data_IF_555433297344
#
_entry.id   IF_555433297344
#
_cell.length_a   1.000
_cell.length_b   1.000
_cell.length_c   1.000
_cell.angle_alpha   90.00
_cell.angle_beta   90.00
_cell.angle_gamma   90.00
#
_symmetry.space_group_name_H-M   'P 1'
#
loop_
_entity.id
_entity.type
_entity.pdbx_description
1 polymer ?
#
# COMPACT_ATOMS: atom_id res chain seq x y z
N UNK A 1 -2.93 55.59 33.95
CA UNK A 1 -2.41 54.76 32.49
C UNK A 1 -1.10 54.06 32.87
N UNK A 2 -0.41 54.10 33.03
CA UNK A 2 1.47 53.45 33.23
C UNK A 2 1.43 51.76 34.19
N UNK A 3 -0.19 52.19 35.08
CA UNK A 3 -0.06 50.73 36.00
C UNK A 3 -0.95 49.83 35.13
N UNK A 4 -1.93 50.17 33.79
CA UNK A 4 -2.84 49.07 33.48
C UNK A 4 -1.74 48.71 32.02
N UNK A 5 -0.90 49.41 31.54
CA UNK A 5 0.01 49.00 30.33
C UNK A 5 0.82 47.76 31.38
N UNK A 6 1.34 47.58 32.67
CA UNK A 6 2.04 46.77 33.12
C UNK A 6 1.17 45.71 34.01
N UNK A 7 0.42 46.12 33.77
CA UNK A 7 -0.15 43.99 33.99
C UNK A 7 -0.61 43.23 32.99
N UNK A 8 -0.84 44.27 31.39
CA UNK A 8 -0.79 43.68 30.14
C UNK A 8 0.34 43.01 29.78
N UNK A 9 1.40 43.90 30.23
CA UNK A 9 2.56 42.96 29.47
C UNK A 9 2.96 42.06 30.18
N UNK A 10 2.70 41.65 31.69
CA UNK A 10 3.00 40.42 32.18
C UNK A 10 2.68 39.44 31.83
N UNK A 11 1.05 39.71 31.19
CA UNK A 11 -0.06 38.93 31.18
C UNK A 11 0.49 38.15 29.90
N UNK A 12 1.02 39.30 28.97
CA UNK A 12 1.29 38.28 27.60
C UNK A 12 2.77 37.20 27.86
N UNK A 13 3.28 37.86 28.73
CA UNK A 13 4.67 36.72 29.07
C UNK A 13 4.33 35.71 29.15
N UNK A 14 2.79 35.57 30.41
CA UNK A 14 2.48 34.37 30.29
C UNK A 14 1.91 33.50 29.49
N UNK A 15 1.18 34.28 28.65
CA UNK A 15 -0.31 33.59 27.62
C UNK A 15 1.10 33.29 27.17
N UNK A 16 2.16 34.06 26.56
CA UNK A 16 3.61 33.35 25.65
C UNK A 16 3.87 31.89 26.02
N UNK A 17 4.27 31.97 27.33
CA UNK A 17 4.42 30.98 28.34
C UNK A 17 3.72 29.44 28.13
N UNK A 18 3.29 29.88 28.45
CA UNK A 18 1.78 28.74 28.62
C UNK A 18 1.31 28.25 27.20
N UNK A 19 1.47 28.93 25.61
CA UNK A 19 1.00 28.49 24.36
C UNK A 19 2.56 27.72 24.53
N UNK A 20 3.83 27.94 24.57
CA UNK A 20 4.83 26.96 24.11
C UNK A 20 4.85 25.94 25.06
N UNK A 21 4.92 26.17 26.45
CA UNK A 21 4.63 24.52 27.25
C UNK A 21 3.60 23.47 26.46
N UNK A 22 2.44 23.93 26.42
CA UNK A 22 1.69 23.39 25.87
C UNK A 22 2.29 22.67 24.35
N UNK A 23 2.78 23.79 23.73
CA UNK A 23 3.43 23.03 22.17
C UNK A 23 4.21 22.08 22.40
N UNK A 24 5.00 22.03 23.41
CA UNK A 24 6.39 21.23 24.20
C UNK A 24 5.72 20.09 24.37
N UNK A 25 4.43 20.09 25.31
CA UNK A 25 3.66 18.87 25.82
C UNK A 25 3.09 18.11 24.69
N UNK A 26 2.25 18.46 23.80
CA UNK A 26 1.74 17.72 23.20
C UNK A 26 2.92 17.67 21.99
N UNK A 27 3.84 17.93 21.44
CA UNK A 27 4.97 17.61 20.94
C UNK A 27 5.58 15.88 21.41
N UNK A 28 5.83 16.08 22.78
CA UNK A 28 6.68 15.04 23.77
C UNK A 28 5.05 14.06 23.48
N UNK A 29 3.82 14.43 23.94
CA UNK A 29 2.61 13.18 23.80
C UNK A 29 2.63 12.60 22.60
N UNK A 30 2.78 13.22 21.12
CA UNK A 30 2.54 13.17 20.24
C UNK A 30 4.10 11.92 19.99
N UNK A 31 5.04 12.41 20.07
CA UNK A 31 6.22 11.53 20.03
C UNK A 31 5.86 9.75 20.89
N UNK A 32 5.75 9.91 22.04
CA UNK A 32 5.03 8.70 22.87
C UNK A 32 3.97 7.79 22.18
N UNK A 33 3.18 8.80 22.03
CA UNK A 33 1.88 7.79 21.05
C UNK A 33 2.26 7.58 19.79
N UNK A 34 2.51 8.34 19.18
CA UNK A 34 3.55 7.73 17.75
C UNK A 34 4.17 6.30 17.36
N UNK A 35 4.69 5.83 18.92
CA UNK A 35 5.22 4.53 18.62
C UNK A 35 6.87 4.26 18.21
N UNK A 36 6.86 4.94 17.54
CA UNK A 36 8.32 4.72 16.28
C UNK A 36 9.59 5.52 16.91
N UNK A 37 9.50 6.11 17.98
CA UNK A 37 10.77 6.24 18.74
C UNK A 37 11.37 5.46 19.76
N UNK A 38 12.54 4.76 20.23
CA UNK A 38 12.89 4.19 21.38
C UNK A 38 12.95 5.01 22.34
N UNK A 39 12.70 4.49 23.50
CA UNK A 39 13.14 5.75 24.84
C UNK A 39 14.29 6.17 24.53
N UNK A 40 15.26 5.88 24.33
CA UNK A 40 16.18 7.04 24.51
C UNK A 40 16.51 7.86 23.50
N UNK A 41 15.70 8.04 22.31
CA UNK A 41 15.49 9.21 21.47
C UNK A 41 14.19 9.98 22.08
N UNK A 42 13.48 9.93 22.81
CA UNK A 42 12.03 10.54 23.21
C UNK A 42 13.05 10.95 24.65
N UNK A 43 13.66 10.50 25.18
CA UNK A 43 14.38 10.89 26.40
C UNK A 43 15.37 12.05 26.35
N UNK A 44 16.08 11.75 25.53
CA UNK A 44 17.18 12.35 24.69
C UNK A 44 16.18 14.31 23.93
N UNK A 45 15.07 14.54 23.08
CA UNK A 45 14.67 15.27 22.92
C UNK A 45 13.94 15.42 23.94
N UNK A 46 13.64 15.16 25.20
CA UNK A 46 12.88 15.72 26.20
C UNK A 46 14.15 16.34 27.05
N UNK A 47 15.27 15.77 27.02
CA UNK A 47 16.61 16.61 28.06
C UNK A 47 16.52 18.23 26.83
N UNK A 48 16.74 18.23 25.62
CA UNK A 48 17.27 19.41 24.64
C UNK A 48 15.78 20.20 24.73
N UNK A 49 14.55 19.69 25.33
CA UNK A 49 13.24 20.42 24.87
C UNK A 49 13.54 21.31 26.24
N UNK A 50 13.88 20.64 27.68
CA UNK A 50 14.07 21.11 28.46
C UNK A 50 15.08 22.03 29.01
N UNK A 51 16.02 21.96 28.49
CA UNK A 51 17.35 23.24 28.22
C UNK A 51 16.80 24.45 27.43
N UNK A 52 16.42 24.21 26.42
CA UNK A 52 15.60 24.78 25.38
C UNK A 52 14.03 26.02 26.55
N UNK A 53 13.82 25.11 27.00
CA UNK A 53 12.49 25.60 27.73
C UNK A 53 13.24 26.49 28.81
N UNK A 54 14.39 26.01 29.58
CA UNK A 54 14.73 26.60 30.83
C UNK A 54 15.60 28.26 30.27
N UNK A 55 16.17 28.03 29.06
CA UNK A 55 16.93 29.16 28.32
C UNK A 55 15.65 30.15 27.88
N UNK A 56 15.02 30.16 27.21
CA UNK A 56 13.35 31.04 27.12
C UNK A 56 13.23 31.51 28.33
N UNK A 57 12.66 30.30 29.27
CA UNK A 57 12.46 31.37 30.45
C UNK A 57 12.86 32.37 31.27
N UNK A 58 14.40 32.22 31.29
CA UNK A 58 15.54 32.97 32.23
C UNK A 58 15.09 33.82 31.12
N UNK A 59 15.66 33.79 30.03
CA UNK A 59 15.32 35.21 28.77
C UNK A 59 13.93 36.17 28.78
N UNK A 60 12.78 35.35 29.06
CA UNK A 60 11.16 36.17 29.35
C UNK A 60 11.15 36.83 30.74
N UNK A 61 11.79 36.26 31.70
CA UNK A 61 11.56 36.26 33.18
C UNK A 61 12.70 37.50 33.76
N UNK A 62 13.46 38.01 32.50
CA UNK A 62 14.70 38.65 32.95
C UNK A 62 14.10 40.24 32.94
N UNK A 63 15.05 40.91 34.36
CA UNK A 63 14.88 42.17 34.47
C UNK A 63 14.35 43.22 33.59
N UNK A 64 13.10 43.63 34.41
CA UNK A 64 12.00 44.80 33.52
C UNK A 64 13.13 45.93 32.62
N UNK A 65 14.56 46.17 33.11
CA UNK A 65 15.48 46.67 32.52
C UNK A 65 15.85 46.07 31.28
N UNK A 66 16.07 45.28 31.28
CA UNK A 66 16.65 44.52 30.36
C UNK A 66 15.94 44.12 28.66
N UNK A 67 15.15 44.76 28.24
CA UNK A 67 14.25 45.02 27.43
C UNK A 67 14.40 43.94 26.65
N UNK A 68 15.40 44.15 25.70
CA UNK A 68 16.16 43.38 24.96
C UNK A 68 15.87 41.85 25.14
N UNK A 69 16.38 41.46 26.11
CA UNK A 69 16.73 40.20 26.79
C UNK A 69 15.06 39.64 26.87
N UNK A 70 14.01 39.79 27.15
CA UNK A 70 12.58 39.85 27.43
C UNK A 70 12.33 39.57 25.97
N UNK A 71 12.34 40.61 25.04
CA UNK A 71 12.20 40.29 23.37
C UNK A 71 12.95 39.00 22.93
N UNK A 72 14.48 39.06 22.88
CA UNK A 72 14.80 37.98 22.39
C UNK A 72 14.13 36.45 22.95
N UNK A 73 13.73 36.55 24.42
CA UNK A 73 13.09 35.21 25.00
C UNK A 73 11.27 35.08 24.21
N UNK A 74 11.07 36.28 23.72
CA UNK A 74 9.60 36.20 23.48
C UNK A 74 9.53 35.71 21.35
N UNK A 75 10.34 36.07 20.98
CA UNK A 75 11.09 35.56 19.65
C UNK A 75 11.34 34.41 19.67
N UNK A 76 12.35 33.75 20.71
CA UNK A 76 12.65 32.34 20.84
C UNK A 76 11.56 31.00 20.85
N UNK A 77 10.47 32.05 21.78
CA UNK A 77 9.23 31.30 22.61
C UNK A 77 8.09 30.79 21.33
N UNK A 78 8.17 31.91 20.51
CA UNK A 78 6.90 31.96 19.19
C UNK A 78 8.24 31.22 18.09
N UNK A 79 9.20 31.56 18.09
CA UNK A 79 9.69 30.60 16.70
C UNK A 79 9.83 28.66 17.52
N UNK A 80 10.14 28.78 18.17
CA UNK A 80 10.20 27.29 19.05
C UNK A 80 8.55 26.34 19.25
N UNK A 81 7.84 27.32 19.33
CA UNK A 81 6.57 26.98 19.40
C UNK A 81 5.98 26.79 18.01
N UNK A 82 6.27 27.75 16.83
CA UNK A 82 5.72 27.14 15.36
C UNK A 82 6.80 25.88 15.25
N UNK A 83 8.30 25.85 15.25
CA UNK A 83 8.82 24.44 14.90
C UNK A 83 7.87 23.35 15.57
N UNK A 84 7.16 23.52 16.89
CA UNK A 84 7.37 22.11 17.56
C UNK A 84 5.39 21.81 16.92
N UNK A 85 4.98 23.27 16.74
CA UNK A 85 3.39 22.90 16.01
C UNK A 85 3.76 21.97 14.49
N UNK A 86 4.73 22.66 13.77
CA UNK A 86 5.24 21.47 12.91
C UNK A 86 5.39 20.47 12.98
N UNK A 87 6.27 20.18 14.46
CA UNK A 87 6.81 19.06 14.49
C UNK A 87 6.15 17.78 14.82
N UNK A 88 4.99 18.50 15.24
CA UNK A 88 3.61 17.69 15.83
C UNK A 88 2.32 17.57 14.56
N UNK A 89 2.47 18.30 13.67
CA UNK A 89 1.47 18.00 12.48
C UNK A 89 2.58 16.94 11.37
N UNK A 90 4.13 16.65 11.86
CA UNK A 90 4.23 15.45 11.05
C UNK A 90 4.09 14.25 11.58
N UNK A 91 4.10 14.37 13.33
CA UNK A 91 4.05 13.24 13.87
C UNK A 91 2.52 12.27 13.97
N UNK A 92 1.64 13.70 13.83
CA UNK A 92 0.45 13.34 13.78
C UNK A 92 -0.18 12.89 12.30
N UNK A 93 1.04 13.22 11.06
CA UNK A 93 0.48 12.75 9.77
C UNK A 93 1.15 11.13 9.74
N UNK A 94 1.76 11.56 10.35
CA UNK A 94 2.68 9.68 10.50
C UNK A 94 2.01 8.69 11.04
N UNK A 95 1.47 8.92 12.31
CA UNK A 95 0.40 8.46 12.96
C UNK A 95 -0.80 8.39 12.30
N UNK A 96 -1.63 8.77 11.55
CA UNK A 96 -2.60 9.05 11.02
C UNK A 96 -2.44 7.96 9.90
N UNK A 97 -1.57 7.92 8.78
CA UNK A 97 -0.98 7.01 7.58
C UNK A 97 -0.85 5.64 8.35
N UNK A 98 -0.30 5.65 9.70
CA UNK A 98 -0.19 3.88 9.83
C UNK A 98 -1.59 3.71 10.37
N UNK A 99 -2.35 4.46 11.03
CA UNK A 99 -3.52 4.22 11.67
C UNK A 99 -4.55 3.64 10.01
N UNK A 100 -4.79 4.70 8.97
CA UNK A 100 -5.05 4.57 7.92
C UNK A 100 -4.93 3.29 7.06
N UNK A 101 -3.30 2.81 6.58
CA UNK A 101 -3.23 1.85 6.38
C UNK A 101 -3.26 0.30 6.66
N UNK A 102 -3.09 0.48 8.20
CA UNK A 102 -3.38 -0.62 9.34
C UNK A 102 -4.51 -1.07 9.67
N UNK A 103 -5.85 0.10 9.96
CA UNK A 103 -7.16 -0.34 10.23
C UNK A 103 -7.95 -0.72 8.97
N UNK A 104 -7.56 -0.45 7.96
CA UNK A 104 -8.78 -0.67 6.73
C UNK A 104 -7.70 -1.71 5.57
N UNK A 105 -6.78 -2.87 6.43
CA UNK A 105 -6.84 -4.15 5.49
C UNK A 105 -8.33 -4.69 5.05
N UNK A 106 -9.21 -4.03 4.46
CA UNK A 106 -10.31 -4.72 4.05
C UNK A 106 -10.33 -5.04 2.73
N UNK A 107 -9.78 -6.30 2.59
CA UNK A 107 -9.90 -6.70 1.36
C UNK A 107 -11.37 -7.16 0.58
N UNK A 108 -11.50 -6.78 -0.75
CA UNK A 108 -12.32 -6.99 -0.98
C UNK A 108 -12.66 -8.26 -2.21
N UNK A 109 -13.55 -9.17 -2.53
CA UNK A 109 -13.51 -10.48 -3.54
C UNK A 109 -14.53 -9.72 -4.05
N UNK A 110 -14.44 -9.70 -5.77
CA UNK A 110 -15.92 -9.06 -6.63
C UNK A 110 -16.12 -11.11 -7.33
N UNK A 111 -17.67 -10.66 -7.37
CA UNK A 111 -18.04 -12.32 -7.84
C UNK A 111 -19.27 -11.60 -9.51
N UNK A 112 -18.53 -11.84 -10.72
CA UNK A 112 -19.42 -11.55 -11.60
C UNK A 112 -20.67 -12.52 -11.93
N UNK A 113 -21.97 -11.74 -12.04
CA UNK A 113 -23.15 -12.11 -12.89
C UNK A 113 -22.72 -12.44 -14.22
N UNK A 114 -22.03 -13.37 -15.02
CA UNK A 114 -21.70 -13.29 -16.20
C UNK A 114 -22.45 -13.83 -17.39
N UNK A 115 -22.54 -13.12 -18.43
CA UNK A 115 -23.49 -13.56 -19.57
C UNK A 115 -23.40 -13.49 -20.99
N UNK A 116 -23.26 -13.85 -22.06
CA UNK A 116 -23.32 -13.74 -23.48
C UNK A 116 -23.33 -12.16 -23.55
N UNK A 117 -22.70 -11.46 -24.27
CA UNK A 117 -22.58 -9.76 -24.96
C UNK A 117 -24.18 -9.65 -26.09
N UNK A 118 -23.80 -10.80 -26.76
CA UNK A 118 -25.27 -10.38 -27.70
C UNK A 118 -26.33 -11.53 -27.53
N UNK A 119 -26.44 -11.68 -25.78
CA UNK A 119 -27.18 -13.33 -25.04
C UNK A 119 -29.06 -12.40 -24.80
N UNK A 120 -29.52 -12.70 -24.07
CA UNK A 120 -31.17 -12.34 -24.07
C UNK A 120 -31.37 -11.60 -22.76
N UNK A 121 -30.05 -11.31 -21.66
CA UNK A 121 -29.73 -10.97 -20.63
C UNK A 121 -29.31 -9.57 -20.71
N UNK A 122 -29.75 -8.27 -20.23
CA UNK A 122 -29.33 -6.68 -20.53
C UNK A 122 -29.38 -5.95 -19.43
N UNK A 123 -30.40 -6.47 -18.08
CA UNK A 123 -30.24 -5.92 -17.07
C UNK A 123 -30.31 -6.76 -15.97
N UNK A 124 -29.89 -6.54 -15.20
CA UNK A 124 -29.74 -7.71 -13.68
C UNK A 124 -31.30 -7.97 -13.26
N UNK A 125 -31.74 -7.58 -13.53
CA UNK A 125 -33.56 -7.50 -12.97
C UNK A 125 -33.83 -8.73 -14.22
N UNK A 126 -33.19 -8.98 -15.44
CA UNK A 126 -33.56 -10.25 -16.03
C UNK A 126 -33.06 -11.78 -15.82
N UNK A 127 -32.66 -11.50 -14.26
CA UNK A 127 -32.12 -12.99 -14.24
C UNK A 127 -33.17 -13.67 -12.97
N UNK A 128 -34.40 -12.56 -12.75
CA UNK A 128 -34.74 -12.93 -11.40
C UNK A 128 -35.95 -14.56 -11.85
N UNK A 129 -35.89 -15.00 -11.08
CA UNK A 129 -36.24 -16.81 -11.15
C UNK A 129 -35.63 -17.52 -12.08
N UNK A 130 -34.31 -17.06 -12.39
CA UNK A 130 -33.67 -17.61 -13.55
C UNK A 130 -32.65 -18.94 -12.93
N UNK A 131 -31.94 -20.11 -13.59
CA UNK A 131 -30.91 -20.91 -13.05
C UNK A 131 -29.35 -19.92 -13.24
N UNK A 132 -28.92 -19.65 -12.42
CA UNK A 132 -27.66 -19.07 -12.38
C UNK A 132 -26.91 -20.13 -12.58
N UNK A 133 -25.87 -20.69 -12.91
CA UNK A 133 -24.50 -22.13 -13.32
C UNK A 133 -23.74 -21.44 -12.24
N UNK A 134 -23.37 -22.29 -11.58
CA UNK A 134 -21.99 -22.17 -10.71
C UNK A 134 -21.23 -22.99 -10.96
N UNK A 135 -19.84 -22.90 -10.27
CA UNK A 135 -18.28 -24.11 -9.76
C UNK A 135 -18.34 -24.66 -8.60
N UNK A 136 -17.67 -25.59 -7.83
CA UNK A 136 -17.42 -25.89 -6.70
C UNK A 136 -16.87 -24.95 -6.16
N UNK A 137 -17.07 -24.30 -5.14
CA UNK A 137 -16.73 -22.89 -4.40
C UNK A 137 -16.83 -23.37 -3.12
N UNK A 138 -15.81 -23.35 -2.06
CA UNK A 138 -15.71 -23.84 -0.74
C UNK A 138 -15.76 -22.83 0.44
N UNK A 139 -15.25 -21.45 -0.13
CA UNK A 139 -14.70 -20.23 0.16
C UNK A 139 -16.11 -19.66 1.21
N UNK A 140 -16.00 -18.82 2.26
CA UNK A 140 -16.83 -18.10 2.68
C UNK A 140 -18.08 -17.15 1.75
N UNK A 141 -16.29 -16.53 1.77
CA UNK A 141 -17.02 -15.39 0.62
C UNK A 141 -17.37 -15.98 -0.81
N UNK A 142 -17.40 -17.10 -1.07
CA UNK A 142 -18.54 -17.41 -2.38
C UNK A 142 -19.57 -18.06 -1.58
N UNK A 143 -19.55 -18.35 -0.74
CA UNK A 143 -21.27 -18.59 -0.14
C UNK A 143 -22.15 -17.44 0.14
N UNK A 144 -21.49 -16.69 0.90
CA UNK A 144 -21.89 -15.18 1.35
C UNK A 144 -22.18 -14.30 -0.06
N UNK A 145 -21.80 -14.04 -1.06
CA UNK A 145 -21.68 -14.06 -2.49
C UNK A 145 -23.25 -14.62 -3.18
N UNK A 146 -23.29 -15.63 -2.90
CA UNK A 146 -24.35 -16.80 -3.31
C UNK A 146 -25.59 -16.37 -3.03
N UNK A 147 -25.45 -16.59 -1.81
CA UNK A 147 -26.23 -15.84 -0.84
C UNK A 147 -27.35 -14.22 -1.05
N UNK A 148 -26.26 -13.77 -1.21
CA UNK A 148 -26.59 -12.28 -0.85
C UNK A 148 -27.55 -12.16 -2.68
N UNK A 149 -27.11 -12.55 -3.83
CA UNK A 149 -27.31 -12.90 -4.97
C UNK A 149 -28.81 -13.87 -5.23
N UNK A 150 -28.93 -14.68 -4.12
CA UNK A 150 -30.41 -15.61 -4.25
C UNK A 150 -31.28 -14.97 -3.47
N UNK A 151 -30.72 -14.32 -2.46
CA UNK A 151 -31.87 -13.45 -1.54
C UNK A 151 -32.51 -12.32 -2.74
N UNK A 152 -31.41 -11.58 -3.27
CA UNK A 152 -32.11 -9.95 -4.04
C UNK A 152 -32.60 -10.34 -5.49
N UNK A 153 -32.75 -11.75 -5.55
CA UNK A 153 -32.70 -11.61 -7.32
C UNK A 153 -33.41 -13.39 -7.35
N UNK A 154 -33.64 -13.70 -6.64
CA UNK A 154 -34.72 -15.01 -6.50
C UNK A 154 -33.80 -16.12 -7.26
N UNK A 155 -32.88 -16.60 -7.63
CA UNK A 155 -32.27 -17.24 -8.67
C UNK A 155 -31.83 -18.77 -7.99
N UNK A 156 -31.81 -19.78 -8.52
CA UNK A 156 -31.65 -21.17 -8.89
C UNK A 156 -30.30 -21.20 -8.92
N UNK A 157 -29.55 -22.41 -8.39
CA UNK A 157 -27.84 -22.50 -8.52
C UNK A 157 -27.97 -24.17 -9.20
N UNK A 158 -26.79 -24.54 -10.30
CA UNK A 158 -26.96 -25.49 -10.73
C UNK A 158 -25.10 -25.37 -10.69
N UNK A 159 -24.91 -26.57 -10.34
CA UNK A 159 -23.25 -27.01 -10.27
C UNK A 159 -22.65 -27.50 -11.76
N UNK A 160 -21.90 -27.03 -12.17
CA UNK A 160 -21.22 -26.78 -13.35
C UNK A 160 -19.88 -27.67 -13.42
N UNK A 161 -19.24 -28.18 -12.27
CA UNK A 161 -18.19 -28.90 -11.91
C UNK A 161 -17.15 -27.98 -11.51
N UNK A 162 -15.75 -28.51 -12.72
CA UNK A 162 -14.69 -27.66 -12.65
C UNK A 162 -15.14 -25.92 -13.28
N UNK A 163 -14.02 -25.01 -12.55
CA UNK A 163 -13.99 -23.65 -13.45
C UNK A 163 -14.55 -23.73 -15.36
N UNK A 164 -13.31 -24.05 -15.51
CA UNK A 164 -13.43 -24.25 -17.26
C UNK A 164 -14.77 -24.61 -17.85
N UNK A 165 -15.06 -25.80 -16.70
CA UNK A 165 -16.77 -26.41 -17.51
C UNK A 165 -17.83 -24.97 -16.96
N UNK A 166 -17.83 -24.52 -15.76
CA UNK A 166 -18.72 -23.55 -15.80
C UNK A 166 -18.75 -22.50 -17.21
N UNK A 167 -17.13 -21.53 -17.14
CA UNK A 167 -17.32 -21.18 -18.73
C UNK A 167 -17.83 -21.50 -19.99
N UNK A 168 -18.00 -22.77 -20.16
CA UNK A 168 -18.40 -23.63 -21.24
C UNK A 168 -19.64 -23.85 -20.85
N UNK A 169 -20.74 -22.95 -20.32
CA UNK A 169 -22.36 -23.07 -19.80
C UNK A 169 -22.17 -22.05 -20.79
N UNK A 170 -21.55 -20.83 -20.74
CA UNK A 170 -21.36 -19.59 -21.90
C UNK A 170 -20.88 -19.47 -23.67
N UNK A 171 -19.98 -20.40 -23.61
CA UNK A 171 -19.07 -20.39 -24.68
C UNK A 171 -19.24 -22.37 -24.67
N UNK A 172 -19.93 -23.07 -25.42
CA UNK A 172 -19.74 -23.96 -25.59
C UNK A 172 -18.40 -24.62 -26.34
N UNK A 173 -17.92 -25.99 -25.93
CA UNK A 173 -16.70 -26.80 -26.23
C UNK A 173 -16.95 -27.03 -28.20
N UNK A 174 -17.47 -26.47 -28.68
CA UNK A 174 -17.59 -26.53 -29.95
C UNK A 174 -17.77 -24.73 -30.65
N UNK A 175 -17.80 -23.91 -30.18
CA UNK A 175 -18.18 -22.67 -30.06
C UNK A 175 -19.02 -22.32 -30.25
N UNK A 176 -20.63 -22.83 -29.87
CA UNK A 176 -21.72 -22.69 -29.80
C UNK A 176 -21.90 -22.04 -28.55
N UNK A 177 -22.41 -20.20 -29.02
CA UNK A 177 -23.04 -19.20 -27.69
C UNK A 177 -24.05 -20.35 -26.90
N UNK A 178 -24.13 -20.49 -25.67
CA UNK A 178 -25.09 -20.95 -24.95
C UNK A 178 -25.65 -19.56 -23.94
N UNK A 179 -27.22 -19.40 -24.32
CA UNK A 179 -27.65 -18.10 -23.53
C UNK A 179 -27.74 -18.53 -22.06
N UNK A 180 -26.88 -18.69 -21.22
CA UNK A 180 -27.32 -19.34 -19.92
C UNK A 180 -26.23 -18.30 -18.93
N UNK A 181 -26.96 -18.29 -17.82
CA UNK A 181 -26.10 -17.34 -16.64
C UNK A 181 -25.06 -17.62 -16.18
N UNK A 182 -23.53 -17.38 -15.69
CA UNK A 182 -22.67 -18.24 -14.71
C UNK A 182 -22.68 -16.94 -13.69
N UNK A 183 -22.05 -17.76 -12.16
CA UNK A 183 -21.82 -16.94 -10.88
C UNK A 183 -20.30 -17.58 -10.86
N UNK A 184 -19.09 -16.21 -11.06
CA UNK A 184 -17.68 -16.73 -11.29
C UNK A 184 -16.84 -15.56 -10.16
N UNK A 185 -16.11 -16.35 -9.58
CA UNK A 185 -15.26 -14.95 -8.95
C UNK A 185 -14.54 -13.78 -9.90
N UNK A 186 -14.13 -12.96 -9.79
CA UNK A 186 -13.61 -11.90 -10.73
C UNK A 186 -11.77 -12.56 -11.52
N UNK A 187 -11.41 -13.51 -10.38
CA UNK A 187 -9.93 -13.77 -11.19
C UNK A 187 -10.28 -14.99 -11.57
N UNK A 188 -11.45 -15.98 -11.49
CA UNK A 188 -11.57 -17.25 -12.03
C UNK A 188 -12.45 -17.06 -13.52
N UNK A 189 -13.35 -15.71 -13.27
CA UNK A 189 -13.50 -15.00 -14.95
C UNK A 189 -12.26 -14.20 -15.74
N UNK A 190 -11.27 -13.94 -15.29
CA UNK A 190 -10.18 -13.76 -15.98
C UNK A 190 -9.08 -14.94 -16.30
N UNK A 191 -9.53 -16.47 -15.73
CA UNK A 191 -8.75 -17.57 -16.22
C UNK A 191 -9.33 -17.84 -16.75
N UNK A 192 -10.91 -17.96 -17.00
CA UNK A 192 -11.71 -18.29 -18.21
C UNK A 192 -11.03 -17.69 -19.71
N UNK A 193 -11.13 -16.61 -19.06
CA UNK A 193 -10.45 -15.66 -20.78
C UNK A 193 -9.06 -16.08 -20.84
N UNK A 194 -8.00 -16.43 -20.42
CA UNK A 194 -6.99 -16.93 -20.74
C UNK A 194 -7.12 -18.69 -21.48
N UNK A 195 -8.06 -18.98 -20.51
CA UNK A 195 -8.15 -20.65 -21.10
C UNK A 195 -9.22 -21.04 -22.18
N UNK A 196 -9.80 -19.92 -22.78
CA UNK A 196 -11.05 -19.94 -23.72
C UNK A 196 -10.88 -18.58 -24.47
N UNK A 197 -10.76 -19.20 -25.78
CA UNK A 197 -10.41 -18.60 -26.54
C UNK A 197 -11.84 -17.64 -27.20
N UNK A 198 -11.89 -15.81 -27.27
CA UNK A 198 -13.05 -15.47 -27.32
C UNK A 198 -13.78 -15.09 -25.77
N UNK A 199 -13.61 -15.70 -25.14
CA UNK A 199 -14.31 -15.35 -23.78
C UNK A 199 -15.17 -13.96 -23.51
N UNK A 200 -13.93 -13.05 -23.41
CA UNK A 200 -13.42 -11.94 -22.97
C UNK A 200 -14.72 -10.86 -24.15
N UNK A 201 -14.43 -11.36 -25.38
CA UNK A 201 -15.19 -10.49 -26.61
C UNK A 201 -16.54 -10.87 -26.82
N UNK A 202 -17.48 -12.22 -26.41
CA UNK A 202 -18.29 -12.95 -26.29
C UNK A 202 -18.71 -12.23 -25.50
N UNK A 203 -18.53 -12.33 -24.23
CA UNK A 203 -19.09 -12.11 -22.66
C UNK A 203 -19.22 -10.72 -21.96
N UNK A 204 -20.87 -10.89 -21.32
CA UNK A 204 -20.67 -9.61 -20.22
C UNK A 204 -20.63 -9.49 -19.06
N UNK A 205 -20.29 -8.75 -18.16
CA UNK A 205 -20.72 -8.88 -16.55
C UNK A 205 -21.89 -7.75 -16.67
N UNK A 206 -22.89 -8.44 -16.10
CA UNK A 206 -24.24 -7.90 -15.98
C UNK A 206 -24.05 -7.40 -14.73
N UNK A 207 -23.53 -7.78 -13.44
CA UNK A 207 -23.55 -7.34 -12.02
C UNK A 207 -22.29 -7.96 -11.36
N UNK A 208 -21.92 -6.96 -10.50
CA UNK A 208 -20.92 -7.63 -9.13
C UNK A 208 -21.48 -7.53 -8.23
N UNK A 209 -21.10 -8.87 -7.32
CA UNK A 209 -21.04 -8.50 -6.19
C UNK A 209 -19.90 -8.72 -5.39
N UNK A 210 -20.21 -7.28 -4.37
CA UNK A 210 -18.26 -7.64 -3.63
C UNK A 210 -18.97 -8.07 -2.04
N UNK A 211 -17.99 -8.88 -1.85
CA UNK A 211 -17.63 -9.30 -0.39
C UNK A 211 -16.32 -8.62 0.11
N UNK A 212 -16.91 -8.55 1.11
CA UNK A 212 -15.53 -8.06 2.33
C UNK A 212 -14.88 -8.72 3.10
N UNK A 213 -13.45 -9.65 2.48
CA UNK A 213 -12.90 -11.02 3.24
C UNK A 213 -12.14 -10.58 4.47
N UNK A 214 -12.35 -10.94 5.93
CA UNK A 214 -11.62 -10.79 6.92
C UNK A 214 -10.07 -11.38 6.49
N UNK A 215 -9.31 -10.72 6.94
CA UNK A 215 -8.00 -10.44 6.93
C UNK A 215 -7.59 -11.40 8.47
N UNK A 216 -6.60 -12.29 8.48
CA UNK A 216 -6.01 -12.60 9.83
C UNK A 216 -4.83 -11.76 10.31
N UNK A 217 -4.70 -10.93 11.07
CA UNK A 217 -3.61 -10.31 11.44
C UNK A 217 -2.34 -11.08 11.46
N UNK A 218 -1.60 -11.28 10.49
CA UNK A 218 -0.31 -11.76 10.47
C UNK A 218 1.16 -11.17 11.11
N UNK A 219 0.74 -9.90 11.41
CA UNK A 219 1.52 -8.68 11.70
C UNK A 219 2.41 -9.55 12.89
N UNK A 220 3.43 -9.73 12.85
CA UNK A 220 4.28 -9.86 13.56
C UNK A 220 5.56 -8.90 13.72
N UNK A 221 5.47 -7.97 14.74
CA UNK A 221 6.03 -6.73 15.23
C UNK A 221 7.31 -6.78 15.30
N UNK A 222 8.40 -6.28 14.63
CA UNK A 222 9.36 -5.98 15.41
C UNK A 222 9.83 -4.62 15.23
N UNK A 223 10.97 -4.55 16.47
CA UNK A 223 11.77 -3.05 16.93
C UNK A 223 12.53 -2.68 15.34
N UNK A 224 12.02 -1.99 14.45
CA UNK A 224 12.65 -2.14 13.86
C UNK A 224 13.65 -0.97 13.65
N UNK A 225 14.37 -0.22 14.56
CA UNK A 225 15.46 0.77 14.65
C UNK A 225 16.48 -0.57 15.68
N UNK A 226 16.23 -1.18 16.17
CA UNK A 226 17.04 -2.26 16.58
C UNK A 226 17.30 -3.73 16.13
N UNK A 227 16.16 -4.18 15.88
CA UNK A 227 16.03 -5.29 14.74
C UNK A 227 16.34 -6.09 13.45
N UNK A 228 17.19 -7.13 12.70
CA UNK A 228 16.59 -7.14 11.53
C UNK A 228 15.17 -7.71 11.16
N UNK A 229 14.19 -6.32 10.04
CA UNK A 229 13.30 -6.75 10.06
C UNK A 229 13.09 -7.27 8.47
N UNK A 230 11.49 -8.00 8.19
CA UNK A 230 11.55 -8.07 6.82
C UNK A 230 9.83 -7.88 6.20
N UNK A 231 10.32 -7.11 4.96
CA UNK A 231 8.68 -6.48 4.56
C UNK A 231 8.81 -7.12 3.26
N UNK A 232 7.39 -7.86 3.01
CA UNK A 232 7.04 -8.37 1.82
C UNK A 232 6.35 -7.78 1.04
N UNK A 233 6.77 -7.40 -0.43
CA UNK A 233 6.20 -6.91 -1.32
C UNK A 233 5.74 -7.25 -2.42
N UNK A 234 4.06 -7.12 -2.17
CA UNK A 234 3.47 -7.64 -3.36
C UNK A 234 3.07 -6.81 -4.15
N UNK A 235 3.39 -7.09 -5.84
CA UNK A 235 2.50 -6.57 -7.00
C UNK A 235 2.08 -7.06 -7.43
N UNK A 236 0.79 -6.18 -8.00
CA UNK A 236 -0.22 -6.45 -8.66
C UNK A 236 -0.43 -6.02 -10.23
N UNK A 237 -0.71 -6.75 -11.13
CA UNK A 237 -0.54 -5.99 -12.28
C UNK A 237 -1.98 -5.24 -12.66
N UNK A 238 -2.02 -4.36 -12.03
CA UNK A 238 -3.37 -3.43 -12.73
C UNK A 238 -3.16 -2.65 -11.93
N UNK A 239 -4.12 -1.50 -13.13
CA UNK A 239 -4.35 0.08 -12.11
C UNK A 239 -5.46 -0.01 -11.67
N UNK A 240 -5.61 1.20 -10.62
CA UNK A 240 -7.13 1.59 -10.01
C UNK A 240 -7.26 0.93 -8.61
N UNK A 241 -7.96 0.27 -7.71
CA UNK A 241 -8.67 0.62 -6.70
C UNK A 241 -7.66 -0.94 -5.93
N UNK A 242 -6.39 -0.85 -5.25
CA UNK A 242 -5.47 -1.83 -4.41
C UNK A 242 -6.54 -2.83 -3.75
N UNK A 243 -7.59 -2.91 -3.12
CA UNK A 243 -8.20 -3.46 -1.75
C UNK A 243 -8.54 -4.57 -2.52
N UNK A 244 -9.50 -4.80 -3.91
CA UNK A 244 -9.18 -6.08 -4.44
C UNK A 244 -8.48 -6.99 -4.24
N UNK A 245 -8.82 -8.33 -3.95
CA UNK A 245 -7.92 -9.52 -4.07
C UNK A 245 -7.50 -9.57 -5.67
N UNK A 246 -6.07 -10.16 -5.82
CA UNK A 246 -5.57 -10.19 -7.29
C UNK A 246 -4.11 -11.44 -7.09
N UNK A 247 -4.22 -12.07 -9.07
CA UNK A 247 -2.59 -12.36 -8.48
C UNK A 247 -1.74 -11.44 -8.03
N UNK A 248 -0.51 -12.48 -6.85
CA UNK A 248 0.73 -11.63 -6.93
C UNK A 248 1.51 -11.96 -8.13
N UNK A 249 2.30 -10.78 -8.90
CA UNK A 249 2.35 -10.82 -9.75
C UNK A 249 4.27 -10.51 -9.13
N UNK A 250 4.61 -9.29 -8.89
CA UNK A 250 5.62 -9.17 -8.24
C UNK A 250 5.83 -9.93 -6.41
N UNK A 251 6.83 -10.77 -6.17
CA UNK A 251 6.67 -11.37 -4.92
C UNK A 251 8.30 -10.90 -4.63
N UNK A 252 8.21 -10.34 -3.73
CA UNK A 252 9.79 -9.81 -2.90
C UNK A 252 9.91 -9.18 -1.70
N UNK A 253 10.89 -10.02 -1.20
CA UNK A 253 11.37 -9.80 0.50
C UNK A 253 12.10 -9.20 0.61
N UNK A 254 11.89 -7.84 1.12
CA UNK A 254 12.96 -6.43 1.53
C UNK A 254 13.09 -7.04 3.13
N UNK A 255 14.74 -7.58 3.27
CA UNK A 255 15.49 -7.87 4.46
C UNK A 255 15.67 -6.26 4.97
N UNK A 256 15.39 -5.59 5.75
CA UNK A 256 15.93 -4.55 6.48
C UNK A 256 17.32 -5.10 8.15
N UNK A 257 18.16 -4.43 7.73
CA UNK A 257 19.27 -4.70 8.82
C UNK A 257 19.39 -3.17 8.92
N UNK A 258 19.45 -2.91 10.10
CA UNK A 258 19.07 -1.33 10.89
C UNK A 258 20.36 -1.15 11.59
N UNK A 259 21.06 -2.41 12.27
CA UNK A 259 22.36 -2.20 12.83
C UNK A 259 23.58 -2.55 12.07
N UNK A 260 23.69 -3.42 10.88
CA UNK A 260 24.54 -2.75 9.42
C UNK A 260 24.06 -2.10 8.58
N UNK A 261 23.12 -1.18 8.42
CA UNK A 261 22.43 -0.59 7.48
C UNK A 261 22.71 -1.17 6.05
N UNK A 262 21.88 -2.42 5.96
CA UNK A 262 22.30 -3.14 4.60
C UNK A 262 20.67 -3.23 4.45
N UNK A 263 20.16 -3.50 3.14
CA UNK A 263 18.79 -3.70 3.06
C UNK A 263 19.41 -5.10 1.81
N UNK A 264 18.79 -6.25 1.65
CA UNK A 264 18.18 -7.25 0.75
C UNK A 264 17.71 -7.34 0.12
N UNK A 265 17.62 -7.28 -1.23
CA UNK A 265 16.16 -7.60 -1.70
C UNK A 265 15.72 -9.00 -2.53
N UNK A 266 15.10 -9.61 -1.95
CA UNK A 266 14.97 -11.19 -2.43
C UNK A 266 13.51 -11.55 -3.33
N UNK A 267 13.81 -11.85 -4.49
CA UNK A 267 12.58 -12.06 -5.29
C UNK A 267 12.52 -13.54 -5.40
N UNK A 268 11.20 -13.67 -5.31
CA UNK A 268 10.42 -15.27 -5.70
C UNK A 268 9.84 -14.88 -7.03
N UNK A 269 10.32 -15.97 -7.75
CA UNK A 269 9.66 -16.31 -9.07
C UNK A 269 7.88 -16.87 -8.57
N UNK A 270 6.89 -15.79 -9.70
CA UNK A 270 5.73 -15.93 -9.05
C UNK A 270 5.06 -17.68 -9.37
N UNK A 271 5.88 -18.45 -10.18
CA UNK A 271 5.42 -19.64 -11.09
C UNK A 271 6.07 -20.48 -9.41
N UNK A 272 6.82 -20.46 -8.44
CA UNK A 272 7.42 -21.18 -7.77
C UNK A 272 6.37 -21.62 -7.14
N UNK A 273 6.45 -23.24 -7.43
CA UNK A 273 5.75 -24.49 -6.72
C UNK A 273 6.01 -24.78 -4.99
N UNK A 274 4.84 -23.89 -4.40
CA UNK A 274 4.99 -24.24 -3.08
C UNK A 274 3.36 -24.78 -2.33
N UNK A 275 3.47 -25.39 -1.08
CA UNK A 275 2.61 -25.39 -0.36
C UNK A 275 1.84 -24.83 0.35
N UNK A 276 0.45 -24.48 -0.50
CA UNK A 276 -0.32 -23.59 0.19
C UNK A 276 -0.79 -23.52 1.93
N UNK A 277 -0.49 -22.65 2.97
CA UNK A 277 -0.79 -22.32 4.11
C UNK A 277 -1.45 -22.89 4.44
N UNK A 278 -3.32 -22.43 4.15
CA UNK A 278 -4.45 -22.83 4.63
C UNK A 278 -4.65 -24.07 3.99
N UNK A 279 -4.68 -24.28 2.67
CA UNK A 279 -5.11 -25.69 2.26
C UNK A 279 -4.34 -26.29 1.62
N UNK A 280 -3.04 -26.53 2.30
CA UNK A 280 -1.94 -27.80 1.95
C UNK A 280 -1.71 -28.61 0.53
N UNK A 281 -2.39 -28.10 -0.59
CA UNK A 281 -2.13 -28.63 -1.57
C UNK A 281 -1.03 -27.92 -2.29
N UNK A 282 -0.95 -28.12 -3.00
CA UNK A 282 0.57 -27.89 -3.84
C UNK A 282 0.29 -26.50 -5.25
N UNK A 283 0.87 -25.68 -5.37
CA UNK A 283 -0.17 -24.39 -6.49
C UNK A 283 1.69 -23.65 -6.75
N UNK A 284 1.06 -22.90 -7.66
CA UNK A 284 2.25 -21.40 -7.94
C UNK A 284 2.06 -20.99 -7.13
N UNK A 285 2.96 -19.63 -6.20
CA UNK A 285 2.61 -18.64 -5.55
C UNK A 285 1.99 -17.57 -5.62
N UNK A 286 1.80 -17.10 -7.10
CA UNK A 286 0.95 -16.15 -7.74
C UNK A 286 -0.47 -16.68 -7.29
N UNK A 287 -0.80 -17.68 -7.02
CA UNK A 287 -2.23 -17.83 -6.74
C UNK A 287 -2.60 -17.85 -5.04
N UNK A 288 -1.89 -17.96 -4.65
CA UNK A 288 -1.77 -17.60 -3.08
C UNK A 288 -2.85 -15.94 -3.12
N UNK A 289 -2.17 -14.83 -3.54
CA UNK A 289 -2.74 -13.55 -3.59
C UNK A 289 -4.21 -13.66 -3.87
N UNK A 290 -4.32 -14.62 -4.86
CA UNK A 290 -6.18 -14.84 -4.85
C UNK A 290 -7.48 -15.12 -3.53
N UNK A 291 -6.64 -15.69 -2.30
CA UNK A 291 -7.03 -15.70 -0.90
C UNK A 291 -6.67 -14.98 -0.11
N UNK A 292 -6.07 -13.69 -0.29
CA UNK A 292 -5.64 -12.91 0.12
C UNK A 292 -4.22 -12.88 0.62
N UNK A 293 -3.59 -11.20 0.62
CA UNK A 293 -2.10 -11.52 1.24
C UNK A 293 -1.71 -12.11 2.26
N UNK A 294 -2.93 -12.21 3.05
CA UNK A 294 -2.54 -13.21 4.25
C UNK A 294 -1.57 -14.15 4.26
N UNK A 295 -2.63 -15.82 3.21
CA UNK A 295 -1.97 -16.95 2.45
C UNK A 295 -0.92 -16.59 1.97
N UNK A 296 -0.41 -15.65 1.27
CA UNK A 296 0.69 -15.42 0.48
C UNK A 296 2.10 -15.25 1.45
N UNK A 297 1.63 -14.67 2.24
CA UNK A 297 2.68 -14.39 3.69
C UNK A 297 2.97 -15.40 4.99
N UNK A 298 2.37 -16.47 4.74
CA UNK A 298 2.49 -17.50 5.78
C UNK A 298 2.87 -18.77 4.92
N UNK A 299 2.59 -18.99 3.41
CA UNK A 299 2.94 -19.99 2.77
C UNK A 299 4.44 -19.68 2.14
N UNK A 300 4.83 -18.39 2.47
CA UNK A 300 6.18 -17.71 2.45
C UNK A 300 7.04 -18.07 3.33
N UNK A 301 6.27 -17.68 4.55
CA UNK A 301 7.11 -17.96 5.69
C UNK A 301 7.52 -19.68 6.02
N UNK A 302 6.23 -19.96 5.69
CA UNK A 302 6.67 -22.01 5.76
C UNK A 302 7.15 -22.20 4.71
N UNK A 303 7.20 -21.61 3.78
CA UNK A 303 8.21 -21.95 2.44
C UNK A 303 10.11 -21.84 3.01
N UNK A 304 10.45 -20.65 4.12
CA UNK A 304 11.51 -20.02 3.73
C UNK A 304 11.92 -20.30 5.45
N UNK A 305 10.69 -20.70 6.38
CA UNK A 305 11.36 -20.81 7.31
C UNK A 305 11.92 -19.45 8.36
N UNK A 306 11.30 -18.30 7.81
CA UNK A 306 11.35 -17.18 8.38
C UNK A 306 9.86 -16.01 8.91
N UNK A 307 10.10 -15.23 9.57
CA UNK A 307 9.12 -14.46 9.59
C UNK A 307 9.18 -13.25 8.98
N UNK A 308 7.63 -12.68 8.62
CA UNK A 308 7.63 -11.71 7.39
C UNK A 308 6.88 -10.65 8.95
N UNK A 309 7.75 -9.52 8.96
CA UNK A 309 7.24 -8.47 9.69
C UNK A 309 5.66 -7.71 9.20
N UNK A 310 5.96 -7.49 8.42
CA UNK A 310 5.34 -6.65 7.24
C UNK A 310 4.46 -7.01 6.25
N UNK A 311 3.99 -6.63 5.64
CA UNK A 311 3.77 -6.87 3.82
C UNK A 311 3.27 -5.49 3.72
N UNK A 312 3.49 -5.35 2.22
CA UNK A 312 3.49 -4.19 1.16
C UNK A 312 2.84 -4.26 -0.04
N UNK A 313 1.33 -4.23 -0.33
CA UNK A 313 0.97 -4.36 -1.24
C UNK A 313 1.03 -2.84 -2.43
N UNK A 314 1.08 -3.21 -3.72
CA UNK A 314 1.44 -1.95 -4.36
C UNK A 314 0.78 -2.13 -5.71
N UNK A 315 0.27 -1.38 -6.59
CA UNK A 315 -0.21 -1.66 -8.07
C UNK A 315 0.73 -0.48 -8.76
N UNK A 316 0.16 -0.75 -10.56
CA UNK A 316 0.45 0.49 -11.02
C UNK A 316 0.47 1.70 -10.74
N UNK A 317 -0.70 1.87 -10.00
CA UNK A 317 -1.17 3.13 -9.84
C UNK A 317 0.05 4.13 -8.26
N UNK A 318 0.12 3.06 -7.97
CA UNK A 318 1.17 3.38 -6.42
C UNK A 318 2.03 3.30 -6.78
N UNK A 319 2.75 2.64 -7.40
CA UNK A 319 4.42 3.35 -8.07
C UNK A 319 5.06 4.38 -8.79
N UNK A 320 3.42 4.75 -9.92
CA UNK A 320 3.49 5.65 -10.39
C UNK A 320 3.38 6.95 -9.66
N UNK A 321 2.17 7.01 -8.67
CA UNK A 321 2.03 8.21 -7.80
C UNK A 321 3.59 8.07 -6.94
N UNK A 322 3.89 7.26 -6.39
CA UNK A 322 5.31 7.78 -5.35
C UNK A 322 6.55 8.06 -6.19
N UNK A 323 6.87 7.90 -6.99
CA UNK A 323 7.87 8.03 -7.74
C UNK A 323 7.71 9.44 -8.82
N UNK A 324 6.51 9.92 -9.12
CA UNK A 324 6.03 11.48 -9.26
C UNK A 324 6.33 12.35 -8.49
N UNK A 325 5.62 11.99 -7.18
CA UNK A 325 5.67 12.73 -5.31
C UNK A 325 7.23 13.31 -5.44
N UNK A 326 7.72 11.89 -5.21
CA UNK A 326 9.23 12.59 -4.60
C UNK A 326 9.62 12.68 -5.96
N UNK A 327 9.41 13.56 -7.19
CA UNK A 327 10.00 13.95 -8.16
C UNK A 327 10.88 13.51 -9.30
N UNK A 328 10.58 12.05 -9.45
CA UNK A 328 11.21 11.14 -10.58
C UNK A 328 12.67 10.58 -9.64
N UNK A 329 13.03 9.33 -10.26
CA UNK A 329 14.36 8.40 -9.35
C UNK A 329 15.18 8.68 -10.76
N UNK A 330 16.47 8.11 -10.30
CA UNK A 330 17.43 8.13 -11.19
C UNK A 330 18.28 6.49 -11.00
N UNK A 331 17.71 5.93 -12.12
CA UNK A 331 18.24 4.33 -12.18
C UNK A 331 19.42 4.29 -12.92
N UNK A 332 20.01 3.17 -12.91
CA UNK A 332 21.29 2.47 -13.44
C UNK A 332 20.79 1.65 -14.26
N UNK A 333 20.51 1.82 -15.61
CA UNK A 333 20.73 0.94 -16.73
C UNK A 333 21.59 0.12 -16.97
N UNK A 334 21.39 -1.12 -17.14
CA UNK A 334 22.33 -2.17 -18.16
C UNK A 334 22.74 -2.11 -19.31
N UNK A 335 21.63 -2.00 -19.80
CA UNK A 335 21.76 -1.96 -21.18
C UNK A 335 20.85 -0.78 -21.89
N UNK A 336 20.63 -0.79 -22.92
CA UNK A 336 19.85 0.73 -24.03
C UNK A 336 18.77 -0.15 -24.54
N UNK A 337 17.48 0.45 -24.34
CA UNK A 337 16.56 -0.63 -24.60
C UNK A 337 15.05 0.98 -25.15
N UNK A 338 14.64 -0.29 -25.86
CA UNK A 338 13.01 0.29 -26.33
C UNK A 338 12.09 -0.39 -25.59
N UNK A 339 10.96 0.03 -24.94
CA UNK A 339 9.89 -0.68 -24.34
C UNK A 339 8.63 -1.10 -25.39
N UNK A 340 8.41 -2.70 -25.20
CA UNK A 340 7.49 -3.02 -26.22
C UNK A 340 6.16 -2.65 -25.85
N UNK A 341 6.09 -2.14 -24.77
CA UNK A 341 4.93 -1.85 -24.52
C UNK A 341 4.73 -0.15 -23.90
N UNK A 342 5.24 1.10 -24.73
CA UNK A 342 5.01 2.12 -24.41
C UNK A 342 6.23 2.69 -25.65
N UNK A 343 5.73 4.52 -25.55
CA UNK A 343 6.94 5.25 -26.08
C UNK A 343 8.06 4.77 -25.47
N UNK A 344 8.59 4.27 -24.51
CA UNK A 344 9.62 5.07 -23.50
C UNK A 344 11.22 3.98 -24.21
N UNK A 345 11.99 4.94 -24.24
CA UNK A 345 13.76 4.37 -24.34
C UNK A 345 14.78 4.56 -23.14
N UNK A 346 14.99 3.50 -23.26
CA UNK A 346 16.33 3.77 -21.77
C UNK A 346 17.63 3.62 -22.26
N UNK A 347 18.47 4.58 -22.04
CA UNK A 347 19.81 4.04 -22.10
C UNK A 347 20.75 3.11 -21.07
N UNK A 348 22.02 2.92 -21.99
CA UNK A 348 22.89 2.53 -20.61
C UNK A 348 24.08 3.20 -19.83
N UNK A 349 23.57 3.23 -18.40
CA UNK A 349 23.80 4.03 -17.67
C UNK A 349 22.78 4.98 -17.37
N UNK A 350 22.88 5.84 -16.30
CA UNK A 350 21.76 6.93 -15.46
C UNK A 350 20.51 7.07 -16.56
N UNK A 351 20.09 6.93 -16.26
CA UNK A 351 18.30 7.22 -16.86
C UNK A 351 17.39 8.16 -15.61
N UNK A 352 16.96 9.21 -15.81
CA UNK A 352 15.81 9.90 -15.12
C UNK A 352 14.62 9.39 -15.48
N UNK A 353 14.09 9.27 -14.66
CA UNK A 353 12.53 8.45 -15.04
C UNK A 353 11.17 9.33 -13.94
N UNK A 354 10.46 9.48 -14.71
CA UNK A 354 8.88 9.74 -13.96
C UNK A 354 8.17 8.77 -13.94
N UNK A 355 7.45 8.37 -12.97
CA UNK A 355 6.37 7.27 -12.75
C UNK A 355 5.95 6.48 -13.92
N UNK A 356 5.57 6.98 -14.41
CA UNK A 356 5.30 5.85 -15.92
C UNK A 356 6.78 5.86 -16.78
N UNK A 357 7.68 6.72 -16.64
CA UNK A 357 8.79 5.68 -17.39
C UNK A 357 9.61 4.66 -16.35
N UNK A 358 9.23 4.76 -15.20
CA UNK A 358 9.80 3.78 -14.32
C UNK A 358 8.95 2.57 -14.26
N UNK A 359 7.84 2.68 -14.21
CA UNK A 359 6.84 1.68 -14.44
C UNK A 359 7.45 0.53 -15.90
N UNK A 360 7.11 1.42 -16.62
CA UNK A 360 7.46 0.66 -18.10
C UNK A 360 8.99 -0.03 -18.34
N UNK A 361 10.36 0.32 -17.43
CA UNK A 361 10.87 -0.08 -17.27
C UNK A 361 11.35 -0.96 -16.36
N UNK A 362 10.27 -1.41 -15.46
CA UNK A 362 10.31 -2.28 -14.63
C UNK A 362 9.23 -3.18 -15.00
N UNK A 363 8.95 -3.17 -16.21
CA UNK A 363 7.69 -4.29 -16.85
C UNK A 363 8.09 -4.79 -17.64
N UNK A 364 9.55 -4.13 -18.52
CA UNK A 364 9.97 -4.67 -20.00
C UNK A 364 10.79 -5.92 -19.17
N UNK A 365 10.41 -7.07 -20.75
CA UNK A 365 10.85 -8.32 -20.67
C UNK A 365 11.71 -8.58 -22.14
N UNK A 366 10.93 -8.51 -22.98
CA UNK A 366 11.18 -8.91 -24.13
C UNK A 366 12.35 -8.16 -24.49
N UNK A 367 12.71 -7.02 -24.10
CA UNK A 367 13.98 -6.22 -24.79
C UNK A 367 15.06 -7.09 -24.64
N UNK A 368 14.94 -8.24 -23.75
CA UNK A 368 16.09 -8.42 -23.03
C UNK A 368 16.60 -10.25 -23.29
N UNK A 369 17.85 -10.92 -23.50
CA UNK A 369 17.71 -12.20 -23.73
C UNK A 369 17.49 -12.97 -22.56
N UNK A 370 17.85 -12.73 -21.09
CA UNK A 370 17.62 -13.28 -19.78
C UNK A 370 16.21 -13.37 -19.20
N UNK A 371 15.23 -12.28 -20.46
CA UNK A 371 13.72 -12.25 -19.90
C UNK A 371 13.60 -11.58 -18.93
N UNK A 372 12.94 -12.83 -18.16
CA UNK A 372 11.90 -12.31 -16.81
C UNK A 372 13.26 -12.14 -15.46
N UNK A 373 14.07 -12.45 -16.25
CA UNK A 373 15.29 -12.19 -14.93
C UNK A 373 15.75 -10.93 -14.72
N UNK A 374 15.59 -9.75 -16.32
CA UNK A 374 16.42 -9.05 -16.18
C UNK A 374 14.86 -7.83 -15.92
N UNK A 375 13.74 -8.23 -16.43
CA UNK A 375 12.46 -7.98 -15.31
C UNK A 375 13.05 -7.18 -13.79
N UNK A 376 13.43 -8.60 -13.58
CA UNK A 376 13.27 -8.59 -11.56
C UNK A 376 14.32 -7.74 -11.12
N UNK A 377 15.21 -8.02 -12.00
CA UNK A 377 16.25 -6.99 -11.85
C UNK A 377 16.20 -5.30 -11.66
N UNK A 378 15.17 -5.30 -13.22
CA UNK A 378 14.90 -3.85 -13.13
C UNK A 378 13.87 -3.36 -12.12
N UNK A 379 13.05 -4.37 -11.49
CA UNK A 379 12.11 -3.99 -10.14
C UNK A 379 13.02 -3.49 -8.61
N UNK A 380 13.54 -4.43 -8.96
CA UNK A 380 14.76 -4.24 -7.69
C UNK A 380 15.82 -2.94 -8.22
N UNK A 381 16.09 -2.38 -8.82
CA UNK A 381 16.74 -1.23 -9.37
C UNK A 381 15.52 -0.21 -9.18
N UNK A 382 14.61 -0.57 -9.49
CA UNK A 382 13.33 0.96 -9.70
C UNK A 382 12.99 1.20 -7.79
N UNK A 383 13.15 0.28 -6.79
CA UNK A 383 13.22 0.29 -5.33
C UNK A 383 14.06 0.37 -5.13
N UNK A 384 15.40 0.16 -5.38
CA UNK A 384 16.81 0.68 -4.77
C UNK A 384 17.06 2.63 -5.75
N UNK A 385 16.04 2.74 -6.71
CA UNK A 385 16.57 4.31 -6.97
C UNK A 385 15.08 5.03 -5.94
N UNK A 386 14.31 4.32 -5.42
CA UNK A 386 13.27 5.26 -4.45
C UNK A 386 13.91 5.52 -3.43
N UNK A 387 14.57 4.01 -2.49
CA UNK A 387 15.36 4.49 -1.70
C UNK A 387 16.45 5.57 -1.65
N UNK A 388 17.60 5.89 -2.77
CA UNK A 388 17.96 6.47 -3.30
C UNK A 388 17.63 7.90 -2.94
N UNK A 389 16.58 8.02 -3.89
CA UNK A 389 15.82 9.27 -3.57
C UNK A 389 15.61 9.77 -2.51
N UNK A 390 14.93 9.42 -1.64
CA UNK A 390 14.08 8.96 -0.13
C UNK A 390 15.75 9.68 0.33
N UNK A 391 16.55 8.67 0.61
CA UNK A 391 17.28 9.36 1.34
C UNK A 391 18.47 10.08 1.22
N UNK A 392 18.76 10.73 -0.15
CA UNK A 392 19.37 11.44 -0.46
C UNK A 392 18.62 13.31 -0.83
N UNK A 393 17.32 13.42 -0.96
CA UNK A 393 17.23 14.49 -1.19
C UNK A 393 16.07 15.09 -0.03
N UNK A 394 16.97 16.05 0.75
CA UNK A 394 16.61 16.42 1.95
C UNK A 394 15.45 17.09 1.73
N UNK A 395 15.00 17.70 0.86
CA UNK A 395 13.45 18.21 0.59
C UNK A 395 12.67 17.70 0.48
N UNK A 396 12.61 16.40 0.20
CA UNK A 396 11.63 14.74 0.89
C UNK A 396 11.12 15.31 2.09
N UNK A 397 12.21 15.16 3.45
CA UNK A 397 11.42 15.98 4.48
C UNK A 397 10.33 16.86 4.94
N UNK A 398 10.24 17.46 3.75
CA UNK A 398 9.34 19.15 4.16
C UNK A 398 7.95 18.29 3.69
N UNK A 399 8.42 17.43 2.49
CA UNK A 399 7.27 17.07 1.68
C UNK A 399 6.45 15.86 2.15
N UNK A 400 7.05 15.09 3.13
CA UNK A 400 6.98 13.91 4.05
C UNK A 400 5.02 14.29 4.21
N UNK A 401 4.50 14.87 4.60
CA UNK A 401 3.31 14.55 4.79
C UNK A 401 2.55 14.45 3.27
N UNK A 402 2.66 15.07 2.38
CA UNK A 402 2.42 14.94 0.60
C UNK A 402 2.89 13.61 0.08
N UNK A 403 4.09 12.85 0.86
CA UNK A 403 4.23 11.89 0.23
C UNK A 403 3.66 10.77 0.79
N UNK A 404 2.78 10.78 2.70
CA UNK A 404 2.12 10.21 3.14
C UNK A 404 0.42 10.06 2.46
N UNK A 405 0.32 11.04 2.22
CA UNK A 405 -0.57 11.37 1.21
C UNK A 405 -1.06 10.13 -0.04
N UNK A 406 -0.27 10.28 -0.65
CA UNK A 406 -0.06 10.24 -2.01
C UNK A 406 -0.43 8.17 -2.00
N UNK A 407 0.22 7.85 -0.91
CA UNK A 407 0.66 6.29 -0.80
C UNK A 407 -0.18 6.23 0.41
N UNK A 408 -1.46 6.40 0.96
CA UNK A 408 -2.12 6.14 2.12
C UNK A 408 -3.15 5.65 1.06
N UNK A 409 -3.85 6.02 0.17
CA UNK A 409 -4.68 5.51 -0.71
C UNK A 409 -4.59 3.95 -1.38
N UNK A 410 -3.60 3.79 -1.77
CA UNK A 410 -2.53 2.99 -2.65
C UNK A 410 -1.73 2.04 -1.58
N UNK A 411 -1.55 1.89 -0.52
CA UNK A 411 -1.27 0.99 0.13
C UNK A 411 -1.33 0.49 1.52
N UNK A 412 -1.33 -0.97 1.76
CA UNK A 412 -1.71 -2.03 2.63
C UNK A 412 -0.69 -1.89 3.17
N UNK A 413 -0.58 -2.59 4.54
CA UNK A 413 0.45 -3.52 5.38
C UNK A 413 -0.20 -3.82 6.81
#
# INVERSE_FOLDING_TARGET
MKRDENKSKNTAANVLTVIFLLSEALFIAMMVTAGIFSAKHIIFAGIILLIITLITLILLRSDRQKKGRRRTGAVLAVIFSIILAIGSYYLYSTFDLFGTISEDDKQTEDFYVAVLKDGSYDDISDIKGETVFVSEGESDSYKDAKDRLKDEYEVTYENSGAYVDLGRKLIGADGNNLDNIIFVSSINYDMLCEEISGFRDNTKILYTVSIEIENEDVAKPANVTEQPFNVYISGIDTYGNINKVSRSDVNMIMTVDPVRKKILLTSIPRDMYVTLHSYGAKDKLTHTGIYGVDETVTTVEDWLGIDINYYLRVNFTTLEDVVDVIGGIDVESEYSFKSSASKYSYVKGINHMSGEAALYFARERYAFASGDNQRVRNQQLVIQGIINKIMSDKSLLIKYPQLLGAVRDQMRT
#
